data_IF_564475371738
#
_entry.id   IF_564475371738
#
_cell.length_a   1.000
_cell.length_b   1.000
_cell.length_c   1.000
_cell.angle_alpha   90.00
_cell.angle_beta   90.00
_cell.angle_gamma   90.00
#
_symmetry.space_group_name_H-M   'P 1'
#
loop_
_entity.id
_entity.type
_entity.pdbx_description
1 polymer ?
#
# COMPACT_ATOMS: atom_id res chain seq x y z
N UNK A 1 -28.94 1.25 22.93
CA UNK A 1 -26.98 1.60 22.65
C UNK A 1 -27.27 0.09 21.38
N UNK A 2 -26.85 0.82 20.50
CA UNK A 2 -27.36 0.55 19.18
C UNK A 2 -26.09 -0.23 18.97
N UNK A 3 -26.37 -2.01 18.53
CA UNK A 3 -25.08 -3.18 18.58
C UNK A 3 -24.91 -2.92 16.93
N UNK A 4 -24.70 -1.85 16.33
CA UNK A 4 -24.37 -1.89 14.38
C UNK A 4 -22.57 -1.30 14.22
N UNK A 5 -21.94 -2.16 15.10
CA UNK A 5 -20.59 -2.05 15.22
C UNK A 5 -19.66 -3.35 14.52
N UNK A 6 -20.70 -4.07 13.59
CA UNK A 6 -19.74 -4.60 12.73
C UNK A 6 -18.67 -4.28 11.86
N UNK A 7 -17.41 -4.87 12.65
CA UNK A 7 -16.34 -4.39 11.38
C UNK A 7 -16.79 -4.68 10.32
N UNK A 8 -17.04 -4.34 9.07
CA UNK A 8 -16.70 -4.39 7.53
C UNK A 8 -15.98 -5.17 7.63
N UNK A 9 -15.48 -5.61 6.72
CA UNK A 9 -14.50 -6.56 6.58
C UNK A 9 -13.82 -5.40 5.40
N UNK A 10 -12.76 -5.50 5.04
CA UNK A 10 -11.89 -5.04 4.15
C UNK A 10 -11.94 -5.38 2.54
N UNK A 11 -12.58 -4.49 1.57
CA UNK A 11 -13.54 -4.99 0.37
C UNK A 11 -12.53 -5.72 -0.17
N UNK A 12 -12.80 -6.07 -1.38
CA UNK A 12 -12.06 -6.86 -2.01
C UNK A 12 -10.85 -6.43 -3.66
N UNK A 13 -11.70 -5.21 -3.89
CA UNK A 13 -11.73 -3.60 -4.71
C UNK A 13 -11.43 -2.25 -3.76
N UNK A 14 -10.27 -1.97 -4.09
CA UNK A 14 -10.66 -0.41 -3.09
C UNK A 14 -9.98 0.39 -4.22
N UNK A 15 -11.08 1.42 -4.44
CA UNK A 15 -10.43 2.69 -5.11
C UNK A 15 -10.03 4.03 -4.24
N UNK A 16 -9.12 4.02 -4.14
CA UNK A 16 -8.67 5.47 -3.57
C UNK A 16 -8.40 6.73 -4.45
N UNK A 17 -9.38 7.58 -4.18
CA UNK A 17 -9.56 9.23 -4.72
C UNK A 17 -9.30 10.14 -3.63
N UNK A 18 -8.89 11.47 -4.24
CA UNK A 18 -8.73 13.04 -3.08
C UNK A 18 -9.95 13.29 -2.88
N UNK A 19 -10.17 13.38 -1.41
CA UNK A 19 -11.58 13.68 -0.98
C UNK A 19 -12.22 15.48 -1.69
N UNK A 20 -11.12 15.86 -1.82
CA UNK A 20 -11.11 17.20 -2.84
C UNK A 20 -10.23 17.72 -3.78
N UNK A 21 -10.32 18.65 -4.10
CA UNK A 21 -9.75 19.09 -5.18
C UNK A 21 -8.42 20.25 -4.47
N UNK A 22 -8.43 20.77 -3.44
CA UNK A 22 -8.11 21.45 -2.58
C UNK A 22 -6.76 20.56 -1.80
N UNK A 23 -6.81 19.12 -1.47
CA UNK A 23 -5.82 18.43 -1.10
C UNK A 23 -4.81 18.04 -2.40
N UNK A 24 -5.58 17.75 -3.26
CA UNK A 24 -4.83 17.89 -4.20
C UNK A 24 -3.35 18.93 -4.43
N UNK A 25 -4.38 20.04 -4.16
CA UNK A 25 -3.61 21.46 -4.59
C UNK A 25 -2.56 21.86 -3.40
N UNK A 26 -3.28 21.65 -1.90
CA UNK A 26 -2.13 21.81 -0.92
C UNK A 26 -1.50 20.88 -0.41
N UNK A 27 -0.91 19.73 -1.09
CA UNK A 27 -0.47 18.39 -0.57
C UNK A 27 0.77 18.54 -0.08
N UNK A 28 1.18 19.14 0.39
CA UNK A 28 2.47 19.58 1.10
C UNK A 28 1.57 19.77 2.57
N UNK A 29 0.31 20.69 2.99
CA UNK A 29 -0.02 20.66 4.32
C UNK A 29 -0.53 19.47 4.89
N UNK A 30 -1.68 19.27 3.46
CA UNK A 30 -2.77 18.02 4.18
C UNK A 30 -2.90 17.24 3.74
N UNK A 31 -2.73 15.46 3.30
CA UNK A 31 -3.34 15.28 2.07
C UNK A 31 -4.81 13.82 2.78
N UNK A 32 -6.04 14.20 2.61
CA UNK A 32 -7.31 13.12 2.27
C UNK A 32 -7.39 12.54 1.11
N UNK A 33 -7.58 10.64 1.47
CA UNK A 33 -8.35 10.29 0.48
C UNK A 33 -9.47 9.75 1.13
N UNK A 34 -10.05 9.24 -0.13
CA UNK A 34 -11.40 8.31 0.40
C UNK A 34 -11.02 6.55 -0.48
N UNK A 35 -11.29 5.61 0.39
CA UNK A 35 -11.26 4.45 0.11
C UNK A 35 -12.26 3.68 -0.17
N UNK A 36 -12.85 3.05 -1.02
CA UNK A 36 -14.10 2.08 -1.02
C UNK A 36 -13.75 1.32 -1.90
N UNK A 37 -15.45 0.45 -2.24
CA UNK A 37 -15.23 -0.26 -3.82
C UNK A 37 -15.53 0.66 -4.41
N UNK A 38 -15.35 0.14 -5.94
CA UNK A 38 -15.42 1.64 -7.07
C UNK A 38 -17.09 1.78 -7.30
N UNK A 39 -17.25 2.60 -7.67
CA UNK A 39 -18.81 3.19 -7.80
C UNK A 39 -19.52 3.02 -6.72
N UNK A 40 -18.98 2.53 -5.38
CA UNK A 40 -19.98 2.29 -3.95
C UNK A 40 -19.49 3.79 -2.79
N UNK A 41 -20.08 3.90 -1.90
CA UNK A 41 -19.83 4.77 -0.99
C UNK A 41 -18.38 4.83 -0.23
N UNK A 42 -17.60 5.36 -0.43
CA UNK A 42 -16.39 5.65 0.56
C UNK A 42 -16.32 4.78 2.10
N UNK A 43 -15.73 3.70 2.10
CA UNK A 43 -16.19 2.46 3.67
C UNK A 43 -14.59 3.50 4.48
N UNK A 44 -13.83 3.68 4.16
CA UNK A 44 -12.61 4.35 5.25
C UNK A 44 -12.00 5.30 4.13
N UNK A 45 -11.60 6.58 4.88
CA UNK A 45 -10.28 7.29 4.46
C UNK A 45 -9.06 7.39 5.54
N UNK A 46 -8.32 8.04 4.75
CA UNK A 46 -7.01 8.08 4.97
C UNK A 46 -6.39 9.67 5.00
N UNK A 47 -5.71 10.03 6.01
CA UNK A 47 -5.27 11.45 6.26
C UNK A 47 -3.92 11.16 6.29
N UNK A 48 -3.14 12.18 5.66
CA UNK A 48 -1.61 12.72 6.13
C UNK A 48 -1.71 14.31 6.67
N UNK A 49 -1.50 14.18 7.80
CA UNK A 49 -1.65 15.91 8.62
C UNK A 49 -0.64 17.13 8.19
N UNK A 50 0.37 16.32 7.90
CA UNK A 50 1.58 17.29 7.21
C UNK A 50 1.98 16.48 5.92
N UNK A 51 0.89 16.22 5.12
CA UNK A 51 1.11 16.13 2.97
C UNK A 51 2.03 14.76 3.52
N UNK A 52 2.91 14.65 2.44
CA UNK A 52 3.78 13.42 1.80
C UNK A 52 4.88 13.57 3.01
N UNK A 53 5.00 14.06 4.19
CA UNK A 53 5.97 13.93 4.66
C UNK A 53 5.34 13.27 6.52
N UNK A 54 4.33 13.28 6.34
CA UNK A 54 3.35 13.13 7.80
C UNK A 54 2.86 11.62 7.87
N UNK A 55 2.63 11.34 9.13
CA UNK A 55 1.85 10.25 9.70
C UNK A 55 0.70 9.69 8.42
N UNK A 56 0.42 8.64 8.13
CA UNK A 56 -1.25 7.87 7.43
C UNK A 56 -1.82 7.35 8.72
N UNK A 57 -3.01 8.32 8.52
CA UNK A 57 -3.90 7.48 9.42
C UNK A 57 -4.92 6.98 8.59
N UNK A 58 -5.62 5.65 8.82
CA UNK A 58 -6.78 5.02 8.39
C UNK A 58 -7.50 5.50 8.94
N UNK A 59 -8.56 5.54 8.72
CA UNK A 59 -9.94 6.04 9.30
C UNK A 59 -11.38 4.97 9.22
N UNK A 60 -12.10 4.59 10.66
CA UNK A 60 -13.18 3.63 10.23
C UNK A 60 -14.31 4.48 9.55
N UNK A 61 -14.50 4.86 8.74
CA UNK A 61 -15.67 5.64 7.95
C UNK A 61 -15.03 6.63 6.77
N UNK A 62 -15.80 7.41 5.93
CA UNK A 62 -15.70 8.07 4.91
C UNK A 62 -15.11 9.53 4.97
N UNK A 63 -15.07 10.28 6.17
CA UNK A 63 -14.09 11.20 6.72
C UNK A 63 -13.32 11.07 7.73
N UNK A 64 -12.20 12.25 7.84
CA UNK A 64 -10.87 12.15 8.42
C UNK A 64 -11.67 12.58 9.91
N UNK A 65 -12.81 12.81 10.55
CA UNK A 65 -13.27 12.75 11.90
C UNK A 65 -13.96 11.23 12.39
N UNK A 66 -13.95 10.47 11.59
CA UNK A 66 -14.61 8.74 12.12
C UNK A 66 -12.92 8.41 12.36
N UNK A 67 -13.34 7.29 13.66
CA UNK A 67 -12.51 6.62 14.64
C UNK A 67 -10.76 6.12 13.62
N UNK A 68 -9.79 6.19 14.17
CA UNK A 68 -8.69 5.94 13.68
C UNK A 68 -8.74 4.67 13.94
N UNK A 69 -8.22 3.98 13.09
CA UNK A 69 -8.51 2.28 12.47
C UNK A 69 -6.96 1.72 12.82
N UNK A 70 -6.25 2.30 11.76
CA UNK A 70 -4.42 1.87 12.12
C UNK A 70 -4.06 3.38 11.63
N UNK A 71 -2.75 3.45 12.23
CA UNK A 71 -1.34 4.59 11.69
C UNK A 71 -0.31 3.68 11.23
N UNK A 72 0.64 4.70 10.52
CA UNK A 72 1.88 4.40 10.14
C UNK A 72 3.00 5.83 9.93
N UNK A 73 3.67 5.30 10.44
CA UNK A 73 4.91 6.38 10.62
C UNK A 73 6.19 5.79 9.63
N UNK A 74 6.64 7.01 8.96
CA UNK A 74 8.02 6.82 8.76
C UNK A 74 9.38 6.47 10.00
N UNK A 75 9.88 5.16 9.87
CA UNK A 75 11.43 5.63 10.98
C UNK A 75 11.88 6.84 10.22
N UNK A 76 12.04 7.30 11.74
CA UNK A 76 13.39 8.40 11.79
C UNK A 76 14.56 8.12 12.19
N UNK A 77 14.79 7.24 12.94
CA UNK A 77 15.53 7.12 13.94
C UNK A 77 16.54 6.20 13.27
N UNK A 78 16.30 5.28 12.65
CA UNK A 78 17.43 4.41 11.71
C UNK A 78 17.55 5.45 10.23
N UNK A 79 18.33 5.30 9.87
CA UNK A 79 18.69 5.65 8.34
C UNK A 79 18.22 4.73 7.45
N UNK A 80 16.91 3.98 7.99
CA UNK A 80 16.32 2.85 6.92
C UNK A 80 15.05 3.94 6.48
N UNK A 81 14.21 3.47 5.31
CA UNK A 81 13.23 3.97 4.80
C UNK A 81 12.09 2.96 5.26
N UNK A 82 11.91 2.51 6.54
CA UNK A 82 11.20 1.68 6.76
C UNK A 82 9.61 2.09 7.21
N UNK A 83 8.85 1.57 7.74
CA UNK A 83 7.78 2.14 8.30
C UNK A 83 6.78 1.66 9.40
N UNK A 84 7.19 1.84 10.27
CA UNK A 84 6.18 1.08 11.34
C UNK A 84 4.84 1.47 11.40
N UNK A 85 3.95 0.60 11.51
CA UNK A 85 2.54 0.38 11.09
C UNK A 85 1.62 0.11 12.20
N UNK A 86 1.10 0.79 13.30
CA UNK A 86 -0.03 0.07 14.38
C UNK A 86 -1.14 0.00 13.80
N UNK A 87 -1.44 -1.76 13.75
CA UNK A 87 -2.79 -2.49 13.64
C UNK A 87 -3.22 -2.00 14.70
N UNK A 88 -5.13 -2.21 15.02
CA UNK A 88 -5.86 -2.62 15.93
C UNK A 88 -5.67 -4.24 16.78
N UNK A 89 -6.16 -4.63 17.95
CA UNK A 89 -7.12 -5.40 17.60
C UNK A 89 -8.19 -5.24 17.01
N UNK A 90 -8.42 -7.16 16.65
CA UNK A 90 -9.79 -6.96 15.87
C UNK A 90 -10.41 -8.03 16.53
N UNK A 91 -11.49 -7.48 17.29
CA UNK A 91 -12.94 -8.29 17.88
C UNK A 91 -13.23 -9.66 16.78
N UNK A 92 -13.43 -11.08 17.51
CA UNK A 92 -13.51 -12.30 17.13
C UNK A 92 -12.78 -12.36 16.50
N UNK A 93 -11.38 -11.99 16.11
CA UNK A 93 -10.00 -12.49 15.95
C UNK A 93 -8.93 -12.90 17.21
N UNK A 94 -7.90 -13.55 16.95
CA UNK A 94 -6.96 -14.23 17.22
C UNK A 94 -5.86 -13.33 16.98
N UNK A 95 -6.10 -12.15 16.84
CA UNK A 95 -5.27 -11.17 16.55
C UNK A 95 -5.34 -9.70 17.32
N UNK A 96 -3.99 -9.95 18.07
CA UNK A 96 -4.12 -8.65 19.73
C UNK A 96 -3.51 -7.23 18.92
N UNK A 97 -3.53 -6.90 18.15
CA UNK A 97 -2.85 -5.88 17.09
C UNK A 97 -1.21 -5.49 17.71
N UNK A 98 -0.76 -4.61 17.30
CA UNK A 98 0.41 -4.31 17.74
C UNK A 98 1.19 -3.32 16.77
N UNK A 99 2.50 -3.46 16.26
CA UNK A 99 3.46 -2.65 15.65
C UNK A 99 4.17 -3.51 14.56
N UNK A 100 3.92 -3.41 13.54
CA UNK A 100 4.20 -4.35 12.49
C UNK A 100 5.09 -3.35 11.69
N UNK A 101 6.06 -4.01 10.76
CA UNK A 101 7.39 -2.73 10.41
C UNK A 101 6.88 -3.34 8.83
N UNK A 102 6.89 -2.43 7.85
CA UNK A 102 7.35 -2.29 6.53
C UNK A 102 8.48 -1.96 6.23
N UNK A 103 9.66 -3.32 5.59
CA UNK A 103 11.18 -3.06 5.46
C UNK A 103 11.02 -2.76 4.31
N UNK A 104 12.08 -1.97 3.86
CA UNK A 104 12.60 -1.45 2.64
C UNK A 104 14.15 -2.13 2.51
N UNK A 105 14.61 -2.85 2.23
CA UNK A 105 16.21 -3.58 1.97
C UNK A 105 17.23 -2.01 1.14
N UNK A 106 17.95 -1.71 2.02
CA UNK A 106 18.72 -1.07 1.05
C UNK A 106 19.49 -1.65 -0.02
N UNK A 107 19.78 -1.55 -1.16
CA UNK A 107 20.01 -1.58 -2.65
C UNK A 107 19.04 -2.12 -3.40
N UNK A 108 17.97 -2.95 -2.96
CA UNK A 108 16.74 -3.38 -3.57
C UNK A 108 15.68 -2.92 -4.14
N UNK A 109 16.09 -2.06 -5.03
CA UNK A 109 14.98 -0.69 -5.56
C UNK A 109 13.69 -1.32 -6.14
N UNK A 110 12.50 -1.47 -5.67
CA UNK A 110 11.29 -1.90 -5.84
C UNK A 110 10.98 -3.01 -5.35
N UNK A 111 11.35 -3.38 -3.91
CA UNK A 111 11.28 -4.19 -3.31
C UNK A 111 10.08 -3.57 -1.61
N UNK A 112 9.28 -4.20 -1.35
CA UNK A 112 9.36 -3.90 -0.10
C UNK A 112 8.81 -5.34 0.92
N UNK A 113 9.08 -5.68 2.14
CA UNK A 113 8.22 -6.71 2.52
C UNK A 113 7.87 -6.40 4.04
N UNK A 114 7.51 -7.21 4.48
CA UNK A 114 6.98 -7.43 5.95
C UNK A 114 6.08 -9.02 6.43
N UNK A 115 6.11 -9.32 7.81
CA UNK A 115 5.86 -10.39 8.19
C UNK A 115 4.84 -9.91 8.72
N UNK A 116 3.87 -10.65 8.96
CA UNK A 116 2.42 -10.51 10.05
C UNK A 116 1.97 -11.59 10.20
N UNK A 117 0.81 -11.80 11.22
CA UNK A 117 0.20 -13.26 11.60
C UNK A 117 -1.09 -13.40 10.89
N UNK A 118 -0.84 -14.71 10.17
CA UNK A 118 -2.13 -15.27 9.58
C UNK A 118 -3.19 -16.49 10.06
N UNK A 119 -3.85 -17.18 9.34
CA UNK A 119 -4.23 -18.29 9.93
C UNK A 119 -5.26 -18.03 11.25
N UNK A 120 -5.91 -19.39 12.11
CA UNK A 120 -6.45 -19.16 12.99
C UNK A 120 -6.41 -20.47 14.54
N UNK A 121 -6.26 -20.24 15.33
CA UNK A 121 -6.42 -21.08 16.55
C UNK A 121 -4.68 -22.18 16.18
N UNK A 122 -5.04 -22.96 16.22
CA UNK A 122 -3.66 -23.66 16.28
C UNK A 122 -2.83 -23.95 15.02
N UNK A 123 -3.23 -23.20 13.53
CA UNK A 123 -2.61 -23.04 12.19
C UNK A 123 -2.16 -21.82 12.34
N UNK A 124 -1.86 -21.01 13.20
CA UNK A 124 -1.67 -19.44 13.70
C UNK A 124 0.00 -19.36 13.30
N UNK A 125 0.24 -18.71 12.23
CA UNK A 125 1.98 -18.67 12.39
C UNK A 125 1.87 -17.26 11.78
N UNK A 126 3.78 -16.63 11.53
CA UNK A 126 3.76 -15.69 10.64
C UNK A 126 4.30 -16.11 9.38
N UNK A 127 3.80 -15.32 8.33
CA UNK A 127 3.99 -15.51 6.40
C UNK A 127 4.70 -14.17 6.85
N UNK A 128 5.35 -14.19 5.68
CA UNK A 128 6.32 -12.80 4.87
C UNK A 128 5.50 -12.52 3.74
N UNK A 129 5.44 -11.26 3.60
CA UNK A 129 4.89 -10.92 1.72
C UNK A 129 5.95 -9.94 1.66
N UNK A 130 5.82 -9.77 0.22
CA UNK A 130 6.96 -9.01 -0.73
C UNK A 130 6.31 -8.14 -1.50
N UNK A 131 5.96 -6.92 -1.79
CA UNK A 131 5.87 -5.91 -2.69
C UNK A 131 7.14 -5.87 -3.93
N UNK A 132 6.50 -6.12 -4.85
CA UNK A 132 7.31 -5.82 -5.90
C UNK A 132 6.94 -5.18 -6.58
N UNK A 133 7.86 -4.05 -7.17
CA UNK A 133 7.14 -3.13 -8.80
C UNK A 133 7.09 -4.01 -10.08
N UNK A 134 6.11 -3.50 -10.81
CA UNK A 134 5.72 -4.33 -11.60
C UNK A 134 5.69 -3.66 -12.83
N UNK A 135 5.41 -4.57 -14.25
CA UNK A 135 4.95 -3.64 -15.10
C UNK A 135 3.72 -4.45 -16.07
N UNK A 136 3.77 -5.99 -15.30
CA UNK A 136 3.21 -7.04 -16.52
C UNK A 136 1.69 -6.90 -16.12
N UNK A 137 0.88 -7.68 -16.99
CA UNK A 137 -0.65 -7.82 -17.30
C UNK A 137 -1.36 -7.79 -16.33
N UNK A 138 -0.70 -8.58 -14.88
CA UNK A 138 -1.71 -8.15 -13.85
C UNK A 138 -1.87 -7.13 -13.12
N UNK A 139 -0.73 -5.57 -13.40
CA UNK A 139 -1.32 -4.31 -13.04
C UNK A 139 -1.71 -3.94 -14.02
N UNK A 140 -1.62 -3.81 -15.22
CA UNK A 140 -2.18 -2.92 -16.34
C UNK A 140 -3.99 -3.54 -16.23
N UNK A 141 -4.03 -4.92 -15.50
CA UNK A 141 -5.75 -5.08 -15.49
C UNK A 141 -6.63 -4.07 -14.55
N UNK A 142 -5.41 -3.82 -13.35
CA UNK A 142 -5.99 -3.45 -12.41
C UNK A 142 -6.61 -1.31 -12.33
N UNK A 143 -5.21 -0.63 -13.28
CA UNK A 143 -4.80 0.14 -13.01
C UNK A 143 -4.79 0.43 -14.48
N UNK A 144 -4.60 1.83 -14.57
CA UNK A 144 -4.49 2.90 -15.83
C UNK A 144 -3.19 3.03 -16.30
N UNK A 145 -2.39 2.95 -15.24
CA UNK A 145 -1.17 2.83 -15.34
C UNK A 145 -0.35 2.00 -15.54
N UNK A 146 0.59 2.19 -16.58
CA UNK A 146 1.98 1.56 -16.65
C UNK A 146 2.66 0.77 -15.80
N UNK A 147 3.03 0.97 -15.49
CA UNK A 147 4.01 0.30 -13.81
C UNK A 147 2.95 0.59 -12.48
N UNK A 148 3.38 -0.55 -11.45
CA UNK A 148 2.84 -0.56 -10.33
C UNK A 148 3.32 -1.87 -9.39
N UNK A 149 2.40 -2.12 -8.42
CA UNK A 149 2.81 -3.05 -7.21
C UNK A 149 2.35 -4.46 -7.18
N UNK A 150 2.92 -5.32 -7.10
CA UNK A 150 2.25 -6.85 -6.42
C UNK A 150 2.48 -7.23 -5.34
N UNK A 151 1.71 -7.62 -4.41
CA UNK A 151 2.18 -8.30 -3.34
C UNK A 151 2.46 -9.79 -3.25
N UNK A 152 3.37 -9.90 -3.00
CA UNK A 152 3.74 -11.61 -3.38
C UNK A 152 3.44 -12.73 -2.23
N UNK A 153 3.31 -13.74 -1.97
CA UNK A 153 3.16 -14.50 -0.38
C UNK A 153 4.73 -15.02 -0.45
N UNK A 154 5.27 -15.21 0.50
CA UNK A 154 6.61 -16.15 0.53
C UNK A 154 6.79 -16.88 1.09
N UNK A 155 5.89 -17.64 2.21
CA UNK A 155 5.36 -18.56 3.07
C UNK A 155 5.88 -18.13 4.33
N UNK A 156 5.98 -19.02 5.50
CA UNK A 156 6.75 -19.06 6.42
C UNK A 156 7.78 -19.31 6.84
N UNK A 157 8.85 -18.72 7.32
CA UNK A 157 9.84 -19.13 6.79
C UNK A 157 10.91 -20.51 7.24
N UNK A 158 10.01 -21.59 7.29
CA UNK A 158 10.66 -22.94 7.63
C UNK A 158 11.58 -23.02 6.25
N UNK A 159 12.53 -23.08 5.94
CA UNK A 159 13.27 -23.74 4.92
C UNK A 159 12.68 -25.17 4.18
N UNK A 160 11.94 -24.51 3.42
CA UNK A 160 11.12 -25.66 2.47
C UNK A 160 12.56 -25.40 1.55
N UNK A 161 12.73 -26.80 1.67
CA UNK A 161 13.64 -27.41 0.72
C UNK A 161 13.64 -26.92 -0.69
N UNK A 162 15.01 -26.37 -1.09
CA UNK A 162 14.57 -26.23 -2.64
C UNK A 162 14.48 -27.85 -3.62
N UNK A 163 13.42 -28.00 -4.12
CA UNK A 163 13.07 -29.08 -4.83
C UNK A 163 12.62 -28.84 -6.15
N UNK A 164 13.06 -29.02 -7.47
CA UNK A 164 13.04 -28.76 -8.48
C UNK A 164 12.41 -27.49 -9.49
N UNK A 165 13.98 -27.48 -10.63
CA UNK A 165 13.74 -26.93 -11.67
C UNK A 165 12.72 -27.41 -12.65
N UNK A 166 11.27 -26.93 -12.38
CA UNK A 166 10.25 -27.19 -13.16
C UNK A 166 10.28 -26.12 -13.87
N UNK A 167 10.58 -25.83 -15.01
CA UNK A 167 10.25 -24.42 -15.65
C UNK A 167 8.78 -24.19 -15.63
N UNK A 168 8.29 -23.61 -14.75
CA UNK A 168 6.53 -23.65 -14.74
C UNK A 168 6.17 -22.51 -15.85
N UNK A 169 5.45 -22.96 -16.73
CA UNK A 169 5.02 -21.70 -17.58
C UNK A 169 4.55 -20.47 -16.77
N UNK A 170 4.50 -19.66 -17.48
CA UNK A 170 5.27 -17.93 -17.27
C UNK A 170 3.40 -17.48 -17.75
N UNK A 171 2.71 -18.14 -17.84
CA UNK A 171 1.36 -18.33 -18.02
C UNK A 171 0.32 -18.60 -16.65
N UNK A 172 0.76 -18.72 -15.72
CA UNK A 172 -0.35 -19.09 -14.44
C UNK A 172 -0.89 -17.56 -14.05
N UNK A 173 -1.90 -17.40 -14.50
CA UNK A 173 -2.93 -16.03 -14.45
C UNK A 173 -2.60 -16.13 -12.44
N UNK A 174 -2.33 -15.11 -11.83
CA UNK A 174 -1.84 -14.88 -10.31
C UNK A 174 -0.73 -15.20 -9.63
N UNK A 175 0.19 -16.24 -10.37
CA UNK A 175 1.60 -16.31 -9.60
C UNK A 175 2.71 -15.43 -10.24
N UNK A 176 3.49 -15.33 -9.91
CA UNK A 176 4.94 -15.02 -10.51
C UNK A 176 6.06 -15.98 -11.11
N UNK A 177 6.92 -15.36 -12.34
CA UNK A 177 7.87 -16.34 -12.52
C UNK A 177 8.80 -17.16 -11.91
N UNK A 178 8.86 -16.80 -10.53
CA UNK A 178 9.14 -17.44 -9.86
C UNK A 178 8.44 -18.00 -8.72
N UNK A 179 7.36 -18.90 -9.38
CA UNK A 179 6.19 -19.90 -8.93
C UNK A 179 5.89 -19.28 -7.73
N UNK A 180 5.40 -17.86 -7.02
CA UNK A 180 5.15 -17.48 -5.79
C UNK A 180 3.74 -17.10 -6.53
N UNK A 181 2.80 -17.32 -5.16
CA UNK A 181 1.59 -16.40 -5.89
C UNK A 181 1.59 -14.59 -5.34
N UNK A 182 0.25 -14.20 -6.46
CA UNK A 182 0.21 -12.74 -6.16
C UNK A 182 -1.00 -12.44 -4.90
N UNK A 183 -1.23 -11.79 -4.16
CA UNK A 183 -1.95 -11.89 -3.19
C UNK A 183 -2.44 -10.59 -3.44
N UNK A 184 -1.85 -9.28 -3.90
CA UNK A 184 -2.25 -8.39 -3.91
C UNK A 184 -1.86 -7.94 -5.18
N UNK A 185 -2.80 -6.04 -5.87
CA UNK A 185 -2.10 -5.65 -6.87
C UNK A 185 -2.47 -4.01 -6.59
N UNK A 186 -1.66 -3.32 -6.95
CA UNK A 186 -1.35 -2.03 -6.81
C UNK A 186 -1.21 -1.07 -8.06
N UNK A 187 -2.20 -0.35 -8.39
CA UNK A 187 -1.81 0.32 -9.67
C UNK A 187 -2.24 2.18 -9.98
N UNK A 188 -1.54 2.80 -10.41
CA UNK A 188 -1.86 3.90 -10.26
C UNK A 188 -3.26 4.85 -11.16
N UNK A 189 -3.77 5.67 -11.08
CA UNK A 189 -5.07 5.96 -11.36
C UNK A 189 -4.03 6.95 -13.08
N UNK A 190 -4.59 7.20 -13.99
CA UNK A 190 -4.17 7.80 -14.96
C UNK A 190 -3.75 9.37 -14.44
N UNK A 191 -3.17 9.88 -15.35
CA UNK A 191 -2.44 11.24 -14.92
C UNK A 191 -3.80 11.90 -15.49
N UNK A 192 -4.70 11.92 -16.45
CA UNK A 192 -5.44 12.55 -16.79
C UNK A 192 -6.87 12.59 -16.10
N UNK A 193 -6.94 11.66 -15.01
CA UNK A 193 -8.14 11.81 -13.66
C UNK A 193 -7.69 12.91 -12.91
N UNK A 194 -8.25 13.38 -12.90
CA UNK A 194 -8.09 14.50 -12.16
C UNK A 194 -7.78 14.04 -10.50
N UNK A 195 -8.82 13.84 -9.77
CA UNK A 195 -9.04 13.29 -8.55
C UNK A 195 -8.28 11.50 -7.86
N UNK A 196 -8.38 10.65 -9.74
CA UNK A 196 -7.69 9.60 -9.26
C UNK A 196 -6.38 9.37 -8.36
N UNK A 197 -6.26 8.55 -7.48
CA UNK A 197 -4.99 7.95 -6.66
C UNK A 197 -4.87 6.42 -7.39
N UNK A 198 -5.28 5.84 -7.16
CA UNK A 198 -5.32 4.14 -7.80
C UNK A 198 -6.32 3.15 -7.00
N UNK A 199 -5.69 2.10 -7.85
CA UNK A 199 -6.71 0.71 -7.07
C UNK A 199 -5.69 -0.21 -7.00
N UNK A 200 -6.61 -0.99 -5.42
CA UNK A 200 -6.05 -1.88 -4.88
C UNK A 200 -6.85 -3.16 -5.27
N UNK A 201 -6.28 -4.35 -5.53
CA UNK A 201 -7.00 -5.47 -5.95
C UNK A 201 -6.42 -6.19 -5.13
N UNK A 202 -7.03 -7.60 -4.21
CA UNK A 202 -6.99 -8.85 -3.63
C UNK A 202 -7.03 -9.72 -4.32
N UNK A 203 -6.24 -10.94 -4.36
CA UNK A 203 -6.00 -11.80 -5.91
C UNK A 203 -5.56 -12.87 -4.67
N UNK A 204 -6.31 -14.54 -5.17
CA UNK A 204 -5.75 -15.73 -4.66
C UNK A 204 -6.14 -15.68 -3.26
N UNK A 205 -5.51 -16.26 -2.50
CA UNK A 205 -5.47 -16.41 -0.59
C UNK A 205 -5.88 -14.81 -0.07
N UNK A 206 -5.75 -13.96 -0.73
CA UNK A 206 -6.24 -12.21 0.08
C UNK A 206 -7.31 -12.09 -0.47
N UNK A 207 -7.40 -12.41 -1.75
CA UNK A 207 -9.21 -12.54 -2.21
C UNK A 207 -10.37 -13.58 -1.00
N UNK A 208 -9.95 -15.04 -0.99
CA UNK A 208 -10.37 -15.40 -0.12
C UNK A 208 -10.75 -15.32 1.34
N UNK A 209 -9.65 -14.62 1.80
CA UNK A 209 -10.40 -13.96 3.08
C UNK A 209 -8.90 -14.91 4.09
N UNK A 210 -8.82 -15.68 3.31
CA UNK A 210 -7.78 -16.84 4.27
C UNK A 210 -6.69 -16.17 5.14
N UNK A 211 -5.92 -15.48 4.63
CA UNK A 211 -5.06 -14.35 5.26
C UNK A 211 -5.08 -13.42 6.02
N UNK A 212 -7.19 -13.36 6.87
CA UNK A 212 -7.57 -12.47 7.89
C UNK A 212 -7.54 -11.23 7.33
N UNK A 213 -8.60 -10.37 8.35
CA UNK A 213 -8.34 -9.09 8.47
C UNK A 213 -7.44 -8.36 8.88
N UNK A 214 -6.46 -8.53 9.72
CA UNK A 214 -5.32 -8.07 10.10
C UNK A 214 -3.89 -7.59 8.89
N UNK A 215 -3.87 -8.92 8.03
CA UNK A 215 -3.42 -8.77 6.82
C UNK A 215 -3.83 -8.09 5.99
N UNK A 216 -5.36 -7.87 5.67
CA UNK A 216 -5.83 -6.94 4.31
C UNK A 216 -5.48 -5.34 5.03
N UNK A 217 -5.49 -5.27 6.59
CA UNK A 217 -5.46 -3.65 7.32
C UNK A 217 -3.94 -3.72 7.12
N UNK A 218 -2.98 -4.44 7.00
CA UNK A 218 -1.83 -4.10 6.91
C UNK A 218 -1.12 -4.03 5.55
N UNK A 219 -1.91 -4.58 4.86
CA UNK A 219 -2.24 -4.92 3.30
C UNK A 219 -2.23 -3.58 2.68
N UNK A 220 -3.43 -2.83 2.70
CA UNK A 220 -3.68 -1.41 3.17
C UNK A 220 -3.03 -0.36 3.40
N UNK A 221 -2.71 -0.32 4.52
CA UNK A 221 -1.37 0.42 5.18
C UNK A 221 -0.03 0.44 4.65
N UNK A 222 -0.06 -0.87 4.46
CA UNK A 222 1.32 -0.65 3.53
C UNK A 222 1.17 -0.25 2.04
N UNK A 223 0.63 -0.61 1.00
CA UNK A 223 0.30 0.07 0.22
C UNK A 223 0.33 1.51 -0.27
N UNK A 224 -0.28 1.98 1.22
CA UNK A 224 -0.61 3.97 1.52
C UNK A 224 0.90 3.95 1.52
N UNK A 225 1.74 3.69 2.44
CA UNK A 225 3.25 3.89 2.82
C UNK A 225 4.15 4.12 1.42
N UNK A 226 3.78 3.03 0.57
CA UNK A 226 4.00 2.67 -0.73
C UNK A 226 4.32 3.94 -1.71
N UNK A 227 2.83 4.50 -1.92
CA UNK A 227 2.05 5.47 -2.50
C UNK A 227 2.87 6.81 -2.05
N UNK A 228 3.04 7.03 -0.65
CA UNK A 228 2.88 8.57 0.11
C UNK A 228 4.59 8.48 -0.05
N UNK A 229 5.31 7.38 -0.28
CA UNK A 229 6.81 7.60 -0.59
C UNK A 229 7.43 7.81 -1.92
N UNK A 230 6.54 7.35 -2.91
CA UNK A 230 6.42 7.67 -4.66
C UNK A 230 5.98 8.92 -4.64
N UNK A 231 4.92 9.64 -4.16
CA UNK A 231 4.66 10.67 -4.28
C UNK A 231 5.86 11.97 -3.40
N UNK A 232 6.68 11.41 -2.38
CA UNK A 232 7.95 12.64 -1.99
C UNK A 232 8.77 12.23 -2.81
N UNK A 233 8.94 11.29 -3.50
CA UNK A 233 10.31 11.11 -4.76
C UNK A 233 9.95 12.25 -5.73
N UNK A 234 8.76 11.80 -5.93
CA UNK A 234 8.33 12.73 -6.94
C UNK A 234 8.32 14.53 -7.11
N UNK A 235 8.02 14.52 -5.43
CA UNK A 235 7.85 15.99 -4.99
C UNK A 235 9.37 16.63 -4.89
N UNK A 236 10.48 15.74 -4.54
CA UNK A 236 11.82 15.92 -4.25
C UNK A 236 12.35 16.35 -5.84
N UNK A 237 12.29 15.13 -6.81
CA UNK A 237 12.66 15.20 -8.29
C UNK A 237 12.28 16.54 -8.64
N UNK A 238 10.46 16.41 -8.72
CA UNK A 238 10.23 18.15 -9.31
C UNK A 238 11.08 19.68 -8.77
N UNK A 239 11.65 19.26 -7.47
CA UNK A 239 12.09 20.43 -6.87
C UNK A 239 13.64 20.79 -7.39
N UNK A 240 14.06 19.73 -7.44
CA UNK A 240 15.46 19.72 -8.52
C UNK A 240 15.12 19.96 -9.69
N UNK A 241 14.60 19.65 -10.50
CA UNK A 241 14.25 19.66 -11.94
C UNK A 241 14.07 21.73 -12.21
N UNK A 242 13.38 22.36 -10.80
CA UNK A 242 13.04 23.09 -10.83
C UNK A 242 14.56 24.41 -10.64
N UNK A 243 14.83 23.55 -9.73
CA UNK A 243 16.39 24.31 -9.05
C UNK A 243 17.24 24.38 -10.52
N UNK A 244 17.38 23.29 -11.66
CA UNK A 244 18.36 23.22 -12.13
C UNK A 244 18.13 24.39 -13.82
N UNK A 245 16.21 24.26 -13.95
CA UNK A 245 15.80 24.82 -15.07
C UNK A 245 16.10 26.79 -14.59
N UNK A 246 16.34 26.89 -13.01
CA UNK A 246 16.25 28.17 -12.28
C UNK A 246 17.60 28.85 -12.91
N UNK A 247 18.64 27.65 -12.60
CA UNK A 247 20.36 27.92 -13.13
C UNK A 247 20.57 28.03 -14.06
N UNK A 248 20.01 27.34 -14.89
CA UNK A 248 20.41 27.64 -16.57
C UNK A 248 19.63 28.87 -17.41
N UNK A 249 18.22 28.96 -16.65
CA UNK A 249 18.00 30.28 -17.79
C UNK A 249 18.79 31.49 -16.48
N UNK A 250 19.47 31.87 -15.68
CA UNK A 250 20.04 32.56 -14.60
C UNK A 250 21.90 32.64 -15.99
N UNK A 251 22.08 31.59 -16.06
CA UNK A 251 23.53 31.38 -17.03
C UNK A 251 23.15 32.00 -18.24
N UNK A 252 22.22 31.86 -18.82
CA UNK A 252 21.51 32.35 -20.39
C UNK A 252 21.62 34.14 -20.38
N UNK A 253 20.93 34.75 -19.52
CA UNK A 253 20.54 36.18 -18.95
C UNK A 253 21.79 36.96 -18.85
N UNK A 254 23.30 36.03 -18.72
CA UNK A 254 24.79 36.72 -18.14
C UNK A 254 25.54 36.52 -19.22
N UNK A 255 25.03 36.39 -20.46
CA UNK A 255 25.97 36.31 -21.84
C UNK A 255 25.60 36.95 -23.02
#
# INVERSE_FOLDING_TARGET
MSPEGQQKGVPPVIRATYQNTWSKLVCWTSVSLNLGEPDAAPTYSVSLPKGWYGDIILHNGPGTDSTPLASGSRDRVCRSSDYSITLPPLPGSDFDGGLEILRRPSGRKGRWWFGIQVGQGAERHIERFEWRRSHGNEVKSVGQSRWGWKLVRLGSNKEEDYSSDEEIPDDRDGFTSDGKEIVAVWAGSSCWKISGVGELQFRGSGLNGELGTAWALMVVMSCMAIWQKAMRDMATAGAASSASSSSAAAAVAVS
#
